data_IF_829641513726
#
_entry.id   IF_829641513726
#
_cell.length_a   1.000
_cell.length_b   1.000
_cell.length_c   1.000
_cell.angle_alpha   90.00
_cell.angle_beta   90.00
_cell.angle_gamma   90.00
#
_symmetry.space_group_name_H-M   'P 1'
#
loop_
_entity.id
_entity.type
_entity.pdbx_description
1 polymer ?
#
# COMPACT_ATOMS: atom_id res chain seq x y z
N UNK A 1 -18.83 6.78 50.13
CA UNK A 1 -17.51 6.73 49.99
C UNK A 1 -17.14 5.05 49.62
N UNK A 2 -15.89 4.50 49.77
CA UNK A 2 -15.40 3.20 49.19
C UNK A 2 -16.47 2.90 47.88
N UNK A 3 -15.73 2.58 46.55
CA UNK A 3 -14.50 2.62 46.13
C UNK A 3 -14.21 1.18 45.58
N UNK A 4 -13.79 0.99 43.97
CA UNK A 4 -13.98 -0.30 43.97
C UNK A 4 -12.49 -1.00 43.89
N UNK A 5 -12.61 -2.37 43.35
CA UNK A 5 -11.52 -3.42 43.30
C UNK A 5 -12.46 -4.16 42.17
N UNK A 6 -12.08 -4.01 40.85
CA UNK A 6 -12.03 -4.89 39.65
C UNK A 6 -11.16 -5.81 39.12
N UNK A 7 -11.19 -7.04 39.68
CA UNK A 7 -9.95 -7.77 39.32
C UNK A 7 -10.10 -8.97 38.38
N UNK A 8 -9.07 -8.39 36.98
CA UNK A 8 -8.91 -9.05 35.97
C UNK A 8 -8.17 -9.70 36.40
N UNK A 9 -8.91 -11.14 35.75
CA UNK A 9 -7.56 -12.17 35.79
C UNK A 9 -7.37 -12.88 34.47
N UNK A 10 -6.02 -12.90 34.00
CA UNK A 10 -5.13 -12.88 33.29
C UNK A 10 -5.01 -14.09 32.94
N UNK A 11 -5.63 -14.74 31.89
CA UNK A 11 -5.40 -16.04 31.56
C UNK A 11 -4.43 -16.66 30.26
N UNK A 12 -3.20 -16.91 30.97
CA UNK A 12 -2.33 -17.55 30.15
C UNK A 12 -2.07 -18.42 29.19
N UNK A 13 -3.09 -18.52 28.30
CA UNK A 13 -2.74 -19.86 27.37
C UNK A 13 -1.36 -20.04 26.66
N UNK A 14 -0.66 -21.51 27.48
CA UNK A 14 0.19 -21.78 26.36
C UNK A 14 -0.37 -23.08 25.38
N UNK A 15 0.45 -22.42 24.27
CA UNK A 15 0.18 -23.37 23.01
C UNK A 15 1.34 -23.81 23.04
N UNK A 16 1.12 -25.34 22.87
CA UNK A 16 2.71 -26.23 22.87
C UNK A 16 2.43 -26.66 21.69
N UNK A 17 3.12 -26.20 20.62
CA UNK A 17 3.31 -27.12 19.12
C UNK A 17 4.48 -27.80 18.76
N UNK A 18 4.22 -28.97 18.57
CA UNK A 18 5.37 -30.08 18.16
C UNK A 18 5.22 -30.06 16.89
N UNK A 19 6.87 -29.89 16.51
CA UNK A 19 7.28 -29.84 15.45
C UNK A 19 7.45 -31.05 14.71
N UNK A 20 7.72 -31.44 13.24
CA UNK A 20 8.09 -32.04 12.11
C UNK A 20 8.54 -31.97 11.06
N UNK A 21 9.59 -32.18 10.93
CA UNK A 21 10.66 -31.34 9.38
C UNK A 21 10.17 -32.19 7.81
N UNK A 22 10.56 -31.89 7.35
CA UNK A 22 11.05 -32.40 5.62
C UNK A 22 10.85 -31.00 4.33
N UNK A 23 11.83 -30.60 4.20
CA UNK A 23 13.48 -31.02 3.02
C UNK A 23 13.06 -30.98 1.62
N UNK A 24 13.35 -29.97 0.60
CA UNK A 24 14.65 -29.63 0.74
C UNK A 24 14.66 -29.27 -1.35
N UNK A 25 15.87 -27.95 -1.23
CA UNK A 25 16.47 -27.54 -2.57
C UNK A 25 15.68 -27.22 -3.96
N UNK A 26 16.04 -26.10 -4.72
CA UNK A 26 16.63 -25.93 -5.16
C UNK A 26 17.32 -24.58 -5.92
N UNK A 27 18.45 -24.05 -6.22
CA UNK A 27 18.75 -22.79 -7.42
C UNK A 27 18.89 -22.62 -8.74
N UNK A 28 18.54 -21.28 -9.17
CA UNK A 28 19.24 -21.35 -10.31
C UNK A 28 19.47 -19.98 -10.58
N UNK A 29 20.62 -18.76 -10.59
CA UNK A 29 20.84 -17.83 -11.12
C UNK A 29 21.15 -17.19 -12.86
N UNK A 30 20.61 -16.32 -13.81
CA UNK A 30 21.06 -16.06 -14.63
C UNK A 30 20.73 -14.18 -14.85
N UNK A 31 21.54 -13.34 -15.25
CA UNK A 31 21.73 -12.20 -15.57
C UNK A 31 21.36 -11.65 -17.04
N UNK A 32 21.16 -10.49 -17.33
CA UNK A 32 20.43 -9.20 -18.18
C UNK A 32 20.60 -9.54 -19.20
N UNK A 33 20.13 -8.60 -20.06
CA UNK A 33 20.31 -8.26 -21.77
C UNK A 33 19.62 -6.81 -21.84
N UNK A 34 21.06 -6.10 -22.35
CA UNK A 34 21.06 -4.59 -22.63
C UNK A 34 20.38 -4.44 -24.44
N UNK A 35 19.76 -3.59 -24.60
CA UNK A 35 19.80 -2.88 -25.84
C UNK A 35 19.36 -1.32 -26.07
N UNK A 36 19.58 -0.72 -27.31
CA UNK A 36 20.11 0.63 -27.25
C UNK A 36 19.52 1.58 -28.16
N UNK A 37 19.23 2.53 -27.84
CA UNK A 37 18.52 3.87 -28.82
C UNK A 37 17.52 3.62 -29.96
N UNK A 38 17.13 4.59 -29.75
CA UNK A 38 16.54 5.76 -31.01
C UNK A 38 16.87 6.93 -30.67
N UNK A 39 17.03 7.78 -31.54
CA UNK A 39 17.24 9.23 -31.38
C UNK A 39 16.02 9.59 -32.15
N UNK A 40 15.16 10.87 -31.94
CA UNK A 40 14.49 12.12 -32.77
C UNK A 40 14.80 13.89 -31.89
N UNK A 41 15.13 14.60 -32.21
CA UNK A 41 15.18 15.83 -32.15
C UNK A 41 14.52 16.56 -33.54
N UNK A 42 13.44 17.52 -32.51
CA UNK A 42 13.02 19.11 -32.30
C UNK A 42 12.65 19.89 -31.78
N UNK A 43 13.13 20.84 -30.81
CA UNK A 43 13.52 22.12 -31.73
C UNK A 43 12.39 23.42 -31.65
N UNK A 44 12.55 24.18 -30.95
CA UNK A 44 12.27 25.73 -31.11
C UNK A 44 10.95 25.80 -31.20
N UNK A 45 10.27 26.80 -30.76
CA UNK A 45 11.16 28.14 -29.79
C UNK A 45 9.78 28.93 -29.10
N UNK A 46 10.67 30.22 -28.46
CA UNK A 46 9.76 31.03 -27.52
C UNK A 46 8.95 32.60 -28.67
N UNK A 47 8.25 32.83 -28.04
CA UNK A 47 8.16 34.80 -28.28
C UNK A 47 6.95 35.01 -27.55
N UNK A 48 7.69 36.42 -27.43
CA UNK A 48 6.85 37.00 -26.25
C UNK A 48 5.31 37.87 -26.50
N UNK A 49 4.53 38.04 -25.81
CA UNK A 49 3.57 39.25 -26.34
C UNK A 49 3.16 39.91 -24.75
N UNK A 50 3.24 41.49 -25.09
CA UNK A 50 2.75 42.41 -24.14
C UNK A 50 1.73 43.18 -24.44
N UNK A 51 0.80 43.69 -23.09
CA UNK A 51 0.31 45.02 -23.15
C UNK A 51 -1.10 44.99 -22.57
N UNK A 52 -1.19 45.38 -21.49
CA UNK A 52 -2.72 46.52 -21.19
C UNK A 52 -3.76 46.58 -21.62
N UNK A 53 -4.99 47.02 -21.35
CA UNK A 53 -4.85 48.00 -20.20
C UNK A 53 -6.98 48.14 -19.24
N UNK A 54 -6.84 47.74 -18.35
CA UNK A 54 -8.09 48.30 -17.43
C UNK A 54 -9.36 48.65 -18.02
N UNK A 55 -10.24 49.34 -17.28
CA UNK A 55 -10.88 48.19 -16.04
C UNK A 55 -12.75 48.08 -16.28
N UNK A 56 -13.46 47.18 -15.49
CA UNK A 56 -14.77 47.10 -15.29
C UNK A 56 -15.16 46.84 -13.86
N UNK A 57 -16.19 47.86 -13.21
CA UNK A 57 -16.51 47.53 -12.14
C UNK A 57 -17.42 46.98 -11.59
N UNK A 58 -17.51 45.99 -10.91
CA UNK A 58 -19.01 44.42 -11.05
C UNK A 58 -18.92 43.77 -9.56
N UNK A 59 -19.29 44.46 -8.26
CA UNK A 59 -19.72 43.63 -7.36
C UNK A 59 -18.82 43.30 -6.30
N UNK A 60 -18.68 43.40 -5.07
CA UNK A 60 -18.18 42.46 -3.92
C UNK A 60 -18.34 41.53 -3.44
N UNK A 61 -18.01 40.60 -4.20
CA UNK A 61 -18.23 38.58 -3.93
C UNK A 61 -17.63 38.59 -2.67
N UNK A 62 -18.53 38.23 -1.50
CA UNK A 62 -17.58 38.09 -0.45
C UNK A 62 -17.03 36.76 -0.32
N UNK A 63 -15.64 37.00 -0.14
CA UNK A 63 -14.70 35.68 0.27
C UNK A 63 -15.68 34.59 0.44
N UNK A 64 -16.61 33.37 -0.17
CA UNK A 64 -16.48 32.45 0.82
C UNK A 64 -15.42 31.64 1.02
N UNK A 65 -15.59 31.71 2.40
CA UNK A 65 -14.83 31.14 3.41
C UNK A 65 -14.31 29.24 2.81
N UNK A 66 -13.22 28.99 2.02
CA UNK A 66 -13.05 28.00 2.15
C UNK A 66 -12.23 27.18 2.46
N UNK A 67 -13.15 26.05 3.13
CA UNK A 67 -13.36 25.25 4.18
C UNK A 67 -11.86 24.25 3.78
N UNK A 68 -10.95 24.43 4.89
CA UNK A 68 -9.60 24.08 4.62
C UNK A 68 -9.82 22.67 4.21
N UNK A 69 -9.74 21.89 2.78
CA UNK A 69 -9.69 20.98 2.27
C UNK A 69 -8.62 20.15 3.25
N UNK A 70 -9.00 19.03 3.86
CA UNK A 70 -8.20 18.41 4.71
C UNK A 70 -6.93 17.81 3.84
N UNK A 71 -5.77 17.99 4.19
CA UNK A 71 -4.63 17.99 3.73
C UNK A 71 -4.47 16.41 3.28
N UNK A 72 -4.40 15.89 1.60
CA UNK A 72 -4.21 14.46 1.62
C UNK A 72 -3.30 13.63 2.01
N UNK A 73 -3.64 12.83 2.76
CA UNK A 73 -2.07 11.75 3.30
C UNK A 73 -1.73 11.41 2.33
N UNK A 74 -2.53 10.62 1.87
CA UNK A 74 -1.82 9.32 0.24
C UNK A 74 -1.58 10.27 -1.08
N UNK A 75 -0.63 9.69 -1.39
CA UNK A 75 -0.51 10.57 -2.59
C UNK A 75 -1.42 10.52 -3.50
N UNK A 76 -1.44 11.45 -4.90
CA UNK A 76 -2.56 11.61 -5.89
C UNK A 76 -2.65 10.53 -6.95
N UNK A 77 -1.53 10.08 -7.36
CA UNK A 77 -2.17 8.72 -7.82
C UNK A 77 -2.30 7.78 -7.06
N UNK A 78 -2.12 7.11 -6.11
CA UNK A 78 -2.75 6.26 -4.99
C UNK A 78 -4.20 6.17 -4.92
N UNK A 79 -4.59 6.97 -4.96
CA UNK A 79 -6.04 7.49 -4.81
C UNK A 79 -6.99 6.98 -5.89
N UNK A 80 -7.91 5.83 -5.45
CA UNK A 80 -8.56 5.30 -6.64
C UNK A 80 -8.97 3.72 -5.58
N UNK A 81 -9.92 2.92 -6.59
CA UNK A 81 -10.23 1.67 -6.66
C UNK A 81 -9.07 1.05 -7.78
N UNK A 82 -8.70 0.05 -7.44
CA UNK A 82 -7.35 -0.66 -7.84
C UNK A 82 -7.81 -1.90 -7.73
N UNK A 83 -8.15 -3.22 -9.26
CA UNK A 83 -8.35 -4.47 -9.51
C UNK A 83 -7.17 -5.17 -10.03
N UNK A 84 -7.84 -6.44 -9.67
CA UNK A 84 -6.49 -7.72 -10.44
C UNK A 84 -6.36 -8.75 -9.77
N UNK A 85 -5.13 -9.59 -9.44
CA UNK A 85 -5.49 -11.23 -9.08
C UNK A 85 -3.64 -11.23 -8.80
N UNK A 86 -3.68 -11.46 -7.55
CA UNK A 86 -2.88 -12.23 -6.90
C UNK A 86 -2.36 -14.11 -7.66
N UNK A 87 -1.19 -14.36 -6.97
CA UNK A 87 -1.17 -15.93 -6.76
C UNK A 87 -2.14 -16.67 -6.20
N UNK A 88 -2.60 -16.15 -5.23
CA UNK A 88 -3.57 -17.12 -4.41
C UNK A 88 -5.01 -16.68 -4.33
N UNK A 89 -5.18 -15.15 -5.00
CA UNK A 89 -6.35 -14.61 -5.19
C UNK A 89 -7.15 -14.87 -6.76
N UNK A 90 -7.56 -14.82 -7.11
CA UNK A 90 -8.00 -14.90 -8.55
C UNK A 90 -9.01 -13.43 -8.58
N UNK A 91 -9.62 -12.95 -7.68
CA UNK A 91 -10.25 -11.47 -7.63
C UNK A 91 -9.65 -10.68 -6.01
N UNK A 92 -8.82 -9.64 -6.37
CA UNK A 92 -8.41 -8.95 -5.48
C UNK A 92 -8.74 -7.19 -6.18
N UNK A 93 -9.50 -6.31 -4.87
CA UNK A 93 -10.23 -5.55 -5.08
C UNK A 93 -9.46 -4.06 -3.84
N UNK A 94 -8.40 -3.50 -4.09
CA UNK A 94 -8.28 -2.13 -3.08
C UNK A 94 -8.81 -0.51 -3.44
N UNK A 95 -9.81 0.00 -2.63
CA UNK A 95 -10.04 1.51 -2.91
C UNK A 95 -9.52 2.33 -1.80
N UNK A 96 -8.52 2.91 -2.75
CA UNK A 96 -7.85 3.82 -1.58
C UNK A 96 -8.52 5.73 -1.61
N UNK A 97 -8.59 6.20 -0.53
CA UNK A 97 -9.09 7.58 -0.14
C UNK A 97 -7.82 8.66 0.43
N UNK A 98 -8.48 10.13 -0.66
CA UNK A 98 -6.99 11.16 0.02
C UNK A 98 -6.76 10.95 1.54
N UNK A 99 -7.85 10.56 2.30
CA UNK A 99 -7.56 11.01 3.68
C UNK A 99 -7.08 9.22 4.23
N UNK A 100 -6.73 8.70 3.47
CA UNK A 100 -5.93 7.04 3.79
C UNK A 100 -7.20 5.89 4.07
N UNK A 101 -8.19 6.36 3.91
CA UNK A 101 -9.13 4.74 4.27
C UNK A 101 -8.63 4.21 3.19
N UNK A 102 -8.28 2.39 3.45
CA UNK A 102 -8.20 1.73 2.46
C UNK A 102 -9.08 0.69 2.88
N UNK A 103 -9.84 0.19 2.06
CA UNK A 103 -10.85 -0.84 1.66
C UNK A 103 -10.54 -2.01 0.50
N UNK A 104 -10.11 -3.54 1.37
CA UNK A 104 -9.80 -4.81 0.41
C UNK A 104 -10.65 -5.39 0.24
N UNK A 105 -11.15 -6.09 -0.71
CA UNK A 105 -11.26 -7.33 -1.21
C UNK A 105 -10.43 -8.38 -1.85
N UNK A 106 -10.48 -9.44 -1.23
CA UNK A 106 -9.88 -10.48 -1.65
C UNK A 106 -10.65 -12.49 -1.69
N UNK A 107 -10.60 -12.43 -3.13
CA UNK A 107 -11.43 -13.74 -2.72
C UNK A 107 -10.24 -14.98 -2.98
N UNK A 108 -9.51 -15.54 -2.23
CA UNK A 108 -8.45 -16.26 -2.37
C UNK A 108 -8.92 -17.64 -2.19
N UNK A 109 -8.60 -18.56 -3.27
CA UNK A 109 -8.61 -19.77 -3.99
C UNK A 109 -7.06 -20.31 -4.30
N UNK A 110 -7.12 -21.94 -3.11
CA UNK A 110 -5.87 -22.40 -3.33
C UNK A 110 -6.62 -23.65 -2.54
N UNK A 111 -5.52 -24.65 -2.77
CA UNK A 111 -5.45 -26.26 -2.33
C UNK A 111 -6.01 -26.88 -3.04
N UNK A 112 -6.95 -26.79 -3.82
CA UNK A 112 -7.85 -27.23 -4.94
C UNK A 112 -8.51 -28.10 -4.65
N UNK A 113 -9.32 -29.25 -4.44
CA UNK A 113 -10.55 -29.99 -4.28
C UNK A 113 -10.64 -30.22 -2.68
N UNK A 114 -11.28 -29.71 -1.68
CA UNK A 114 -11.49 -29.54 -0.57
C UNK A 114 -10.35 -28.26 -0.07
N UNK A 115 -10.24 -27.59 -0.94
CA UNK A 115 -9.44 -26.29 0.10
C UNK A 115 -9.88 -24.90 -0.34
N UNK A 116 -9.32 -24.13 0.20
CA UNK A 116 -9.65 -22.94 0.57
C UNK A 116 -10.28 -22.03 -0.60
N UNK A 117 -11.66 -21.71 -0.46
CA UNK A 117 -12.68 -20.74 -1.19
C UNK A 117 -13.34 -19.83 -0.15
N UNK A 118 -12.40 -18.41 0.08
CA UNK A 118 -13.06 -17.80 0.79
C UNK A 118 -12.99 -15.92 0.70
N UNK A 119 -13.85 -15.62 1.21
CA UNK A 119 -13.95 -14.15 0.68
C UNK A 119 -13.47 -13.04 1.76
N UNK A 120 -12.26 -12.48 1.58
CA UNK A 120 -12.31 -11.15 2.51
C UNK A 120 -12.31 -10.06 2.53
N UNK A 121 -12.88 -9.23 3.29
CA UNK A 121 -13.12 -7.98 3.14
C UNK A 121 -12.64 -7.06 5.04
N UNK A 122 -11.44 -5.88 4.69
CA UNK A 122 -10.71 -5.59 5.79
C UNK A 122 -10.84 -4.33 4.80
N UNK A 123 -10.54 -3.25 6.35
CA UNK A 123 -10.59 -1.89 6.45
C UNK A 123 -9.74 -1.20 7.19
N UNK A 124 -8.74 -0.32 6.70
CA UNK A 124 -8.19 0.50 7.75
C UNK A 124 -7.97 1.96 7.24
N UNK A 125 -7.25 2.71 8.19
CA UNK A 125 -6.71 4.11 7.87
C UNK A 125 -5.20 4.27 7.65
N UNK A 126 -4.91 4.49 6.78
CA UNK A 126 -3.49 4.85 6.97
C UNK A 126 -3.54 6.59 7.39
N UNK A 127 -2.18 6.17 8.55
CA UNK A 127 -2.20 7.41 9.75
C UNK A 127 -0.66 8.40 9.17
N UNK A 128 0.17 7.46 8.40
CA UNK A 128 1.66 7.75 8.11
C UNK A 128 2.51 6.91 7.35
N UNK A 129 2.76 7.56 6.26
CA UNK A 129 3.77 7.12 5.26
C UNK A 129 5.16 7.72 5.16
N UNK A 130 5.94 6.66 4.59
CA UNK A 130 7.48 6.93 4.33
C UNK A 130 7.70 6.73 3.14
N UNK A 131 7.71 7.85 2.11
CA UNK A 131 8.50 7.95 0.62
C UNK A 131 10.04 7.09 0.96
N UNK A 132 10.11 5.77 0.79
CA UNK A 132 11.73 5.21 0.67
C UNK A 132 12.32 5.36 -1.00
N UNK A 133 11.34 5.69 -1.77
CA UNK A 133 12.59 5.44 -3.34
C UNK A 133 11.15 5.89 -4.18
N UNK A 134 11.12 6.84 -5.62
CA UNK A 134 10.05 7.02 -5.93
C UNK A 134 8.79 6.03 -6.42
N UNK A 135 7.71 6.90 -6.19
CA UNK A 135 6.88 6.25 -5.79
C UNK A 135 6.07 5.05 -5.12
N UNK A 136 7.66 4.90 -4.30
CA UNK A 136 7.38 3.70 -3.32
C UNK A 136 7.29 4.32 -1.81
N UNK A 137 6.05 3.41 -1.58
CA UNK A 137 5.50 4.31 0.03
C UNK A 137 5.65 2.66 1.12
N UNK A 138 6.42 3.31 2.08
CA UNK A 138 5.95 2.32 3.42
C UNK A 138 5.10 3.17 4.42
N UNK A 139 3.72 1.79 4.90
CA UNK A 139 3.16 2.46 5.59
C UNK A 139 3.18 2.23 7.37
N UNK A 140 3.72 3.39 7.67
CA UNK A 140 4.34 3.54 8.72
C UNK A 140 3.65 3.47 10.38
N UNK A 141 2.44 3.78 9.92
CA UNK A 141 1.23 4.27 10.81
C UNK A 141 -0.48 4.05 10.57
N UNK A 142 -1.03 3.25 11.17
CA UNK A 142 -2.09 3.34 10.12
C UNK A 142 -3.55 2.83 11.74
N UNK A 143 -4.71 2.70 11.87
CA UNK A 143 -5.72 2.52 12.52
C UNK A 143 -6.97 0.98 11.72
N UNK A 144 -7.21 0.51 12.43
CA UNK A 144 -8.54 -0.63 11.59
C UNK A 144 -6.81 -1.60 12.09
N UNK A 145 -7.72 -2.86 10.39
CA UNK A 145 -7.58 -3.98 10.37
C UNK A 145 -6.19 -3.79 9.69
N UNK A 146 -4.95 -4.23 10.09
CA UNK A 146 -3.78 -4.62 9.58
C UNK A 146 -3.55 -5.63 8.42
N UNK A 147 -4.51 -6.38 7.71
CA UNK A 147 -4.51 -7.28 6.52
C UNK A 147 -5.27 -6.76 5.67
N UNK A 148 -5.86 -5.34 5.81
CA UNK A 148 -6.32 -4.32 5.19
C UNK A 148 -5.02 -3.80 4.31
N UNK A 149 -3.71 -3.87 4.89
CA UNK A 149 -2.45 -3.03 4.15
C UNK A 149 -1.78 -3.71 2.71
N UNK A 150 -2.36 -5.14 3.09
CA UNK A 150 -1.44 -6.13 2.21
C UNK A 150 -2.62 -7.17 1.27
N UNK A 151 -3.33 -6.25 0.40
CA UNK A 151 -4.30 -7.07 -0.65
C UNK A 151 -3.96 -8.11 -1.12
N UNK A 152 -4.61 -9.16 -1.11
CA UNK A 152 -4.52 -10.54 -2.35
C UNK A 152 -3.46 -11.24 -1.52
N UNK A 153 -3.15 -11.21 -0.60
CA UNK A 153 -1.91 -11.41 0.04
C UNK A 153 -2.58 -12.47 1.19
N UNK A 154 -1.69 -13.75 1.96
CA UNK A 154 -2.82 -14.21 2.95
C UNK A 154 -1.20 -15.08 3.65
N UNK A 155 -1.01 -16.22 4.22
CA UNK A 155 -0.22 -17.29 4.83
C UNK A 155 1.01 -16.11 5.22
N UNK A 156 1.45 -14.91 5.28
CA UNK A 156 2.55 -14.66 5.94
C UNK A 156 2.73 -14.71 7.08
N UNK A 157 3.72 -16.04 7.10
CA UNK A 157 4.25 -15.92 8.94
C UNK A 157 5.70 -16.11 9.19
N UNK A 158 6.28 -16.33 9.78
CA UNK A 158 7.61 -16.17 10.55
C UNK A 158 8.05 -15.40 11.85
N UNK A 159 9.49 -15.16 12.18
CA UNK A 159 9.72 -14.26 13.12
C UNK A 159 10.46 -13.13 12.77
N UNK A 160 9.53 -11.94 12.37
CA UNK A 160 10.55 -11.07 11.91
C UNK A 160 9.00 -9.60 12.31
N UNK A 161 9.44 -8.45 11.92
CA UNK A 161 8.52 -7.66 12.04
C UNK A 161 8.68 -7.57 10.09
N UNK A 162 7.20 -6.73 10.02
CA UNK A 162 6.75 -6.43 8.87
C UNK A 162 5.99 -5.23 8.73
N UNK A 163 6.61 -4.25 7.58
CA UNK A 163 5.80 -3.18 7.15
C UNK A 163 5.46 -3.19 6.24
N UNK A 164 4.16 -2.89 5.97
CA UNK A 164 3.32 -2.60 4.69
C UNK A 164 3.38 -1.58 3.98
N UNK A 165 2.78 -1.68 2.14
CA UNK A 165 3.49 -0.96 1.81
C UNK A 165 3.04 -1.08 0.12
N UNK A 166 3.06 0.32 -0.69
CA UNK A 166 2.93 0.11 -2.19
C UNK A 166 4.02 0.95 -2.82
N UNK A 167 3.70 0.62 -4.16
CA UNK A 167 4.62 1.35 -5.17
C UNK A 167 3.64 1.48 -6.43
N UNK A 168 3.20 2.89 -6.76
CA UNK A 168 2.82 2.72 -8.29
C UNK A 168 3.64 3.34 -9.19
N UNK A 169 3.46 2.61 -10.03
CA UNK A 169 4.12 2.64 -11.45
C UNK A 169 3.51 2.09 -12.33
N UNK A 170 3.88 3.34 -14.00
CA UNK A 170 3.22 3.25 -14.79
C UNK A 170 1.46 2.79 -14.70
N UNK A 171 0.75 2.99 -13.65
CA UNK A 171 -0.40 3.40 -13.68
C UNK A 171 -1.06 1.79 -12.80
N UNK A 172 0.04 1.21 -12.12
CA UNK A 172 -0.39 0.09 -11.57
C UNK A 172 -0.30 0.31 -9.94
N UNK A 173 -0.79 -0.42 -8.82
CA UNK A 173 -0.65 -0.47 -7.55
C UNK A 173 0.10 -1.77 -7.36
N UNK A 174 1.15 -1.66 -6.81
CA UNK A 174 1.91 -3.21 -6.33
C UNK A 174 1.78 -3.36 -5.12
N UNK A 175 1.50 -4.01 -4.44
CA UNK A 175 2.04 -4.25 -2.54
C UNK A 175 3.36 -4.60 -2.76
N UNK A 176 3.99 -3.97 -1.38
CA UNK A 176 4.88 -4.13 -1.06
C UNK A 176 5.39 -4.45 0.52
N UNK A 177 6.45 -5.34 1.08
CA UNK A 177 6.38 -5.14 2.65
C UNK A 177 8.42 -4.60 2.29
N UNK A 178 8.93 -4.28 3.64
CA UNK A 178 9.97 -3.87 4.10
C UNK A 178 9.91 -5.01 5.47
N UNK A 179 11.10 -5.60 5.88
CA UNK A 179 11.31 -6.99 6.84
C UNK A 179 12.48 -6.41 7.82
N UNK A 180 12.17 -6.93 8.72
CA UNK A 180 13.52 -6.50 9.88
C UNK A 180 13.14 -7.32 10.71
N UNK A 181 14.66 -8.44 11.62
CA UNK A 181 14.28 -8.83 13.07
C UNK A 181 13.41 -8.11 13.94
N UNK A 182 13.73 -6.67 13.90
CA UNK A 182 13.44 -5.77 15.44
C UNK A 182 12.72 -4.78 14.00
N UNK A 183 11.96 -2.96 14.66
CA UNK A 183 11.38 -2.07 13.42
C UNK A 183 12.47 -1.00 13.79
N UNK A 184 13.44 -1.39 14.34
CA UNK A 184 15.18 -0.23 14.34
C UNK A 184 15.70 -1.34 12.63
N UNK A 185 15.98 -2.47 12.88
CA UNK A 185 16.43 -3.02 12.42
C UNK A 185 16.31 -3.33 10.79
N UNK A 186 15.12 -2.34 10.31
CA UNK A 186 14.46 -2.72 8.91
C UNK A 186 15.19 -2.10 8.01
N UNK A 187 15.77 -2.69 7.16
CA UNK A 187 16.07 -1.70 5.83
C UNK A 187 15.13 -1.42 5.00
N UNK A 188 14.75 -0.55 4.74
CA UNK A 188 14.19 0.58 4.01
C UNK A 188 14.67 0.37 2.74
N UNK A 189 16.03 -0.05 2.30
CA UNK A 189 16.68 0.30 0.96
C UNK A 189 16.40 -1.57 -0.03
N UNK A 190 15.77 -2.49 0.58
CA UNK A 190 15.56 -3.69 0.52
C UNK A 190 13.99 -4.28 0.62
N UNK A 191 12.96 -3.56 -0.13
CA UNK A 191 11.61 -4.06 -0.11
C UNK A 191 11.36 -5.16 -0.51
N UNK A 192 10.56 -5.76 -0.71
CA UNK A 192 10.21 -7.57 -0.78
C UNK A 192 9.04 -6.99 -1.77
N UNK A 193 8.57 -7.21 -2.96
CA UNK A 193 7.76 -7.50 -4.28
C UNK A 193 7.17 -8.43 -4.35
N UNK A 194 5.79 -8.26 -3.95
CA UNK A 194 4.97 -9.94 -3.78
C UNK A 194 4.44 -10.22 -5.30
N UNK A 195 5.07 -9.64 -6.44
CA UNK A 195 5.12 -10.41 -7.57
C UNK A 195 4.28 -9.89 -8.72
N UNK A 196 2.97 -9.24 -8.11
CA UNK A 196 1.53 -8.87 -8.95
C UNK A 196 1.08 -7.40 -9.02
N UNK A 197 0.27 -6.99 -9.96
CA UNK A 197 -0.39 -5.39 -9.84
C UNK A 197 -1.33 -5.62 -10.11
N UNK A 198 -1.92 -4.63 -9.80
CA UNK A 198 -3.49 -4.19 -9.83
C UNK A 198 -3.61 -3.23 -10.79
N UNK A 199 -4.64 -2.63 -11.90
CA UNK A 199 -4.85 -1.49 -12.16
C UNK A 199 -6.10 -0.82 -11.82
N UNK A 200 -5.83 0.41 -12.28
CA UNK A 200 -7.51 1.42 -12.19
C UNK A 200 -8.20 1.64 -13.04
#
# INVERSE_FOLDING_TARGET
>A
MSSMIFKKSLTVLCLVLSLVLLASCSQKKTKPSTSTSHIHQKQSATTEGTTSTTPTTEMPTIPSTSQPTPASIMPAEAIGTWEGASQLAPEVRVTISADGQINTYSHFVYGGEGGIDDVQEYTATITELKNIAPNTYIIMNHTGQVHALLPGITNIGGTFVMLAGFKIENGQYRPIAVIGPTVEEIDYQNYHDFGFALSK
#
